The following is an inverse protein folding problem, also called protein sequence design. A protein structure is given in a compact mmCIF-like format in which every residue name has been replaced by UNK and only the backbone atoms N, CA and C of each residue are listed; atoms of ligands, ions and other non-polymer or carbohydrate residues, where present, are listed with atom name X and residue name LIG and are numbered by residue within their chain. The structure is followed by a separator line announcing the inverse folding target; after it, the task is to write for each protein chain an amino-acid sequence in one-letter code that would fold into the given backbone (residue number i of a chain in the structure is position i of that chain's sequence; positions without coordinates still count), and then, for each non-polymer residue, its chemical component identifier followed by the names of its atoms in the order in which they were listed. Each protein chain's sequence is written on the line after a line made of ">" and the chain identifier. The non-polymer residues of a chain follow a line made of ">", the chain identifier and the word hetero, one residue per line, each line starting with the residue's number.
data_IF_809402125858
#
_entry.id   IF_809402125858
#
_cell.length_a   1.000
_cell.length_b   1.000
_cell.length_c   1.000
_cell.angle_alpha   90.00
_cell.angle_beta   90.00
_cell.angle_gamma   90.00
#
_symmetry.space_group_name_H-M   'P 1'
#
loop_
_entity.id
_entity.type
_entity.pdbx_description
1 polymer ?
#
# COMPACT_ATOMS: atom_id res chain seq x y z
N UNK A 1 -32.29 10.83 -10.17
CA UNK A 1 -31.75 12.15 -9.42
C UNK A 1 -31.28 11.01 -8.12
N UNK A 2 -32.05 10.63 -7.96
CA UNK A 2 -31.97 9.96 -6.30
C UNK A 2 -30.49 8.41 -6.61
N UNK A 3 -31.04 8.11 -7.83
CA UNK A 3 -30.29 6.88 -7.98
C UNK A 3 -28.72 7.05 -8.30
N UNK A 4 -28.42 8.35 -8.73
CA UNK A 4 -27.44 8.73 -8.88
C UNK A 4 -26.19 9.28 -8.31
N UNK A 5 -27.09 9.96 -7.23
CA UNK A 5 -26.79 10.00 -5.90
C UNK A 5 -26.14 8.91 -5.19
N UNK A 6 -26.82 8.08 -4.98
CA UNK A 6 -26.53 6.74 -4.44
C UNK A 6 -24.88 5.83 -4.71
N UNK A 7 -24.92 6.30 -6.14
CA UNK A 7 -23.15 5.88 -6.87
C UNK A 7 -22.33 6.55 -6.96
N UNK A 8 -22.78 7.85 -6.54
CA UNK A 8 -21.85 8.78 -6.73
C UNK A 8 -20.94 8.48 -5.40
N UNK A 9 -21.82 8.67 -4.29
CA UNK A 9 -21.66 8.07 -2.51
C UNK A 9 -20.65 6.64 -2.41
N UNK A 10 -20.96 5.73 -3.38
CA UNK A 10 -20.61 4.36 -3.50
C UNK A 10 -19.22 4.63 -4.23
N UNK A 11 -19.30 5.85 -5.29
CA UNK A 11 -17.46 5.71 -5.79
C UNK A 11 -16.37 6.28 -5.00
N UNK A 12 -17.41 7.30 -4.41
CA UNK A 12 -16.16 8.25 -3.07
C UNK A 12 -15.77 7.46 -2.12
N UNK A 13 -16.83 6.33 -1.67
CA UNK A 13 -16.25 4.91 -0.59
C UNK A 13 -15.18 4.25 -1.52
N UNK A 14 -15.19 4.05 -2.73
CA UNK A 14 -14.21 3.26 -3.31
C UNK A 14 -13.09 3.82 -3.16
N UNK A 15 -12.66 5.43 -2.90
CA UNK A 15 -11.42 5.81 -2.73
C UNK A 15 -10.54 5.15 -4.02
N UNK A 16 -11.14 5.35 -5.00
CA UNK A 16 -10.28 4.96 -6.24
C UNK A 16 -8.88 6.23 -6.45
N UNK A 17 -9.16 7.53 -5.91
CA UNK A 17 -7.84 8.27 -5.58
C UNK A 17 -6.26 7.91 -4.76
N UNK A 18 -7.14 7.48 -3.60
CA UNK A 18 -5.92 6.95 -2.94
C UNK A 18 -4.87 5.74 -3.07
N UNK A 19 -5.48 4.97 -4.33
CA UNK A 19 -4.94 3.85 -4.94
C UNK A 19 -3.51 4.75 -5.64
N UNK A 20 -3.22 6.03 -5.41
CA UNK A 20 -1.65 6.65 -5.74
C UNK A 20 -0.67 6.39 -5.16
N UNK A 21 -1.27 6.17 -3.65
CA UNK A 21 -0.43 6.35 -2.65
C UNK A 21 -0.33 4.76 -2.63
N UNK A 22 -0.37 3.75 -3.40
CA UNK A 22 -0.10 2.37 -3.21
C UNK A 22 0.95 2.21 -4.53
N UNK A 23 1.12 3.40 -5.23
CA UNK A 23 2.26 3.03 -6.71
C UNK A 23 3.15 2.62 -6.36
N UNK A 24 4.14 3.15 -4.94
CA UNK A 24 5.37 2.47 -4.45
C UNK A 24 6.14 1.38 -5.25
N UNK A 25 5.19 0.30 -4.71
CA UNK A 25 5.53 -1.17 -4.75
C UNK A 25 5.79 -1.88 -5.80
N UNK A 26 4.38 -0.90 -6.85
CA UNK A 26 4.34 -1.18 -8.22
C UNK A 26 5.85 -0.60 -9.03
N UNK A 27 5.85 0.38 -8.92
CA UNK A 27 7.61 1.41 -9.41
C UNK A 27 8.40 0.20 -8.94
N UNK A 28 8.20 -0.35 -7.95
CA UNK A 28 9.30 -1.02 -7.16
C UNK A 28 9.96 -2.05 -7.58
N UNK A 29 8.80 -3.13 -8.11
CA UNK A 29 8.78 -4.58 -8.81
C UNK A 29 9.06 -4.30 -10.28
N UNK A 30 8.25 -3.27 -10.94
CA UNK A 30 9.20 -2.67 -12.19
C UNK A 30 10.78 -2.82 -12.11
N UNK A 31 11.30 -1.53 -11.21
CA UNK A 31 12.32 -1.49 -11.21
C UNK A 31 13.38 -2.09 -11.15
N UNK A 32 13.00 -3.17 -10.40
CA UNK A 32 14.32 -4.89 -10.57
C UNK A 32 14.66 -5.59 -11.46
N UNK A 33 13.67 -5.31 -12.79
CA UNK A 33 13.40 -6.15 -13.84
C UNK A 33 14.55 -5.46 -15.10
N UNK A 34 15.06 -6.28 -15.44
CA UNK A 34 15.76 -5.65 -16.70
C UNK A 34 15.25 -4.53 -17.53
N UNK A 35 13.99 -5.71 -18.47
CA UNK A 35 13.07 -5.36 -19.61
C UNK A 35 11.68 -5.81 -18.57
N UNK A 36 10.73 -4.58 -19.11
CA UNK A 36 9.56 -4.47 -18.82
C UNK A 36 8.38 -4.37 -20.03
N UNK A 37 7.78 -6.43 -19.80
CA UNK A 37 6.55 -5.49 -21.28
C UNK A 37 5.50 -4.41 -20.86
N UNK A 38 5.50 -3.47 -21.72
CA UNK A 38 4.66 -2.34 -21.04
C UNK A 38 3.70 -2.92 -21.13
N UNK A 39 2.57 -3.33 -21.91
CA UNK A 39 1.79 -3.98 -22.21
C UNK A 39 1.40 -4.51 -20.71
N UNK A 40 1.60 -5.54 -20.41
CA UNK A 40 1.50 -6.16 -19.53
C UNK A 40 1.90 -5.18 -18.02
N UNK A 41 2.59 -4.28 -17.82
CA UNK A 41 2.86 -3.57 -17.00
C UNK A 41 1.32 -2.72 -16.73
N UNK A 42 0.92 -2.30 -17.89
CA UNK A 42 -0.54 -1.24 -17.88
C UNK A 42 -1.46 -1.93 -17.33
N UNK A 43 -1.54 -3.06 -17.75
CA UNK A 43 -2.60 -4.07 -17.31
C UNK A 43 -2.41 -4.31 -15.82
N UNK A 44 -1.31 -4.99 -15.61
CA UNK A 44 -1.44 -5.04 -13.83
C UNK A 44 -1.65 -3.79 -12.87
N UNK A 45 -1.22 -2.42 -14.02
CA UNK A 45 -1.28 -1.54 -12.92
C UNK A 45 -2.94 -0.65 -12.89
N UNK A 46 -3.62 -1.22 -14.20
CA UNK A 46 -4.93 -0.54 -14.36
C UNK A 46 -5.83 -1.75 -13.10
N UNK A 47 -5.36 -3.58 -12.99
CA UNK A 47 -6.22 -4.30 -12.47
C UNK A 47 -6.27 -3.71 -11.04
N UNK A 48 -4.66 -3.58 -10.85
CA UNK A 48 -4.76 -3.07 -9.05
C UNK A 48 -5.21 -2.36 -9.09
N UNK A 49 -4.79 -0.62 -9.21
CA UNK A 49 -5.00 0.31 -9.00
C UNK A 49 -6.45 1.22 -9.12
N UNK A 50 -7.13 0.61 -10.25
CA UNK A 50 -8.49 0.82 -10.76
C UNK A 50 -9.60 0.21 -10.28
N UNK A 51 -9.32 -1.44 -9.76
CA UNK A 51 -9.87 -2.81 -9.48
C UNK A 51 -10.10 -2.83 -8.23
N UNK A 52 -8.35 -3.87 -8.04
CA UNK A 52 -8.06 -4.02 -6.66
C UNK A 52 -8.32 -3.41 -5.37
N UNK A 53 -7.37 -2.60 -5.34
CA UNK A 53 -7.37 -1.45 -4.49
C UNK A 53 -8.85 -0.89 -3.76
N UNK A 54 -9.26 -0.19 -5.13
CA UNK A 54 -10.87 0.57 -4.76
C UNK A 54 -11.72 -0.53 -4.21
N UNK A 55 -11.57 -1.89 -4.76
CA UNK A 55 -12.57 -3.15 -3.84
C UNK A 55 -12.53 -2.79 -2.48
N UNK A 56 -11.21 -3.51 -2.46
CA UNK A 56 -11.05 -3.44 -0.71
C UNK A 56 -11.14 -2.56 0.40
N UNK A 57 -10.85 -1.17 -0.27
CA UNK A 57 -11.21 0.37 0.33
C UNK A 57 -12.68 0.24 0.42
N UNK A 58 -13.39 -0.09 -0.59
CA UNK A 58 -14.89 -0.18 -0.76
C UNK A 58 -15.32 -1.36 0.23
N UNK A 59 -15.23 -2.28 0.47
CA UNK A 59 -15.56 -3.39 0.86
C UNK A 59 -15.17 -2.90 2.93
N UNK A 60 -14.28 -2.58 3.08
CA UNK A 60 -13.70 -1.62 4.34
C UNK A 60 -14.61 -0.91 4.65
N UNK A 61 -14.66 0.26 3.81
CA UNK A 61 -16.09 1.20 4.60
C UNK A 61 -17.51 0.69 4.73
N UNK A 62 -17.91 -0.38 3.42
CA UNK A 62 -18.82 -0.78 3.83
C UNK A 62 -19.48 -1.47 5.54
N UNK A 63 -18.47 -2.22 5.90
CA UNK A 63 -18.34 -2.91 7.23
C UNK A 63 -18.20 -1.67 8.19
N UNK A 64 -16.91 -1.17 8.49
CA UNK A 64 -16.38 -0.01 9.42
C UNK A 64 -17.54 0.47 9.68
N UNK A 65 -17.90 1.40 8.92
CA UNK A 65 -19.39 2.70 8.27
C UNK A 65 -18.29 3.73 9.27
N UNK A 66 -17.37 4.06 8.82
CA UNK A 66 -16.76 5.20 9.81
C UNK A 66 -17.33 6.82 9.74
N UNK A 67 -17.60 6.94 10.54
CA UNK A 67 -17.82 8.54 10.84
C UNK A 67 -16.82 9.63 11.09
N UNK A 68 -15.85 9.60 11.51
CA UNK A 68 -14.65 10.19 11.69
C UNK A 68 -13.41 9.85 10.10
N UNK A 69 -12.67 10.81 10.14
CA UNK A 69 -11.94 10.49 8.84
C UNK A 69 -11.27 9.25 8.51
N UNK A 70 -10.89 8.24 7.51
CA UNK A 70 -10.18 7.59 7.17
C UNK A 70 -9.65 7.69 5.82
N UNK A 71 -8.63 7.42 5.50
CA UNK A 71 -7.55 7.09 4.51
C UNK A 71 -7.86 7.72 3.21
N UNK A 72 -7.58 8.92 2.54
CA UNK A 72 -8.18 9.91 1.50
C UNK A 72 -9.70 10.31 1.65
N UNK A 73 -10.17 9.93 2.68
CA UNK A 73 -11.56 10.62 3.01
C UNK A 73 -11.52 11.52 4.33
N UNK A 74 -11.60 12.81 4.52
CA UNK A 74 -11.73 13.29 5.98
C UNK A 74 -12.93 13.60 6.36
N UNK A 75 -14.19 13.18 5.45
CA UNK A 75 -15.40 13.18 6.03
C UNK A 75 -16.29 12.00 5.16
N UNK A 76 -15.95 10.78 5.76
CA UNK A 76 -16.45 9.50 4.39
C UNK A 76 -18.12 9.91 4.54
N UNK A 77 -18.98 9.63 3.63
CA UNK A 77 -20.69 9.24 3.43
C UNK A 77 -20.52 7.78 4.39
N UNK A 78 -21.98 8.05 4.79
CA UNK A 78 -22.69 6.95 5.28
C UNK A 78 -22.64 5.49 3.65
N UNK A 79 -21.88 4.24 4.14
CA UNK A 79 -21.82 3.47 2.98
C UNK A 79 -23.42 3.27 2.57
N UNK A 80 -23.55 2.48 1.35
CA UNK A 80 -25.32 1.69 0.92
C UNK A 80 -25.22 0.99 0.20
N UNK A 81 -26.33 -0.05 -0.42
CA UNK A 81 -26.22 -1.11 -0.89
C UNK A 81 -25.56 -1.14 -2.04
N UNK A 82 -25.25 -0.13 -3.00
CA UNK A 82 -24.43 0.37 -4.52
C UNK A 82 -23.40 -0.44 -4.31
N UNK A 83 -22.88 0.52 -2.55
CA UNK A 83 -21.07 0.31 -2.74
C UNK A 83 -20.87 -1.38 -2.86
N UNK A 84 -21.88 -2.31 -2.16
CA UNK A 84 -21.13 -3.68 -2.08
C UNK A 84 -21.46 -4.47 -3.53
N UNK A 85 -22.56 -3.38 -4.49
CA UNK A 85 -22.40 -4.34 -5.71
C UNK A 85 -21.33 -3.54 -6.70
N UNK A 86 -20.84 -2.38 -6.69
CA UNK A 86 -19.06 -1.80 -7.00
C UNK A 86 -18.39 -2.92 -6.59
N UNK A 87 -18.38 -3.06 -5.55
CA UNK A 87 -17.06 -3.66 -4.96
C UNK A 87 -17.08 -5.27 -5.70
N UNK A 88 -18.28 -5.88 -5.91
CA UNK A 88 -18.53 -7.49 -6.02
C UNK A 88 -18.06 -6.80 -7.52
N UNK A 89 -18.84 -6.19 -8.38
CA UNK A 89 -18.15 -6.14 -9.93
C UNK A 89 -16.67 -5.78 -9.91
N UNK A 90 -16.03 -5.03 -9.25
CA UNK A 90 -14.21 -4.89 -9.54
C UNK A 90 -13.51 -5.49 -8.85
N UNK A 91 -14.47 -6.62 -8.07
CA UNK A 91 -13.79 -7.97 -7.60
C UNK A 91 -13.53 -9.09 -8.97
N UNK A 92 -14.83 -9.27 -9.48
CA UNK A 92 -15.08 -10.05 -10.59
C UNK A 92 -14.04 -9.95 -11.43
N UNK A 93 -14.38 -8.11 -12.07
CA UNK A 93 -13.24 -7.87 -13.15
C UNK A 93 -12.09 -8.31 -13.09
N UNK A 94 -11.72 -7.57 -11.73
CA UNK A 94 -9.74 -7.74 -11.46
C UNK A 94 -9.43 -9.10 -11.84
N UNK A 95 -10.08 -10.33 -11.19
CA UNK A 95 -10.10 -11.42 -11.42
C UNK A 95 -9.98 -12.12 -12.86
N UNK A 96 -10.96 -11.72 -13.34
CA UNK A 96 -11.31 -12.18 -14.91
C UNK A 96 -10.33 -11.05 -15.87
N UNK A 97 -9.71 -10.08 -15.63
CA UNK A 97 -9.06 -9.19 -16.19
C UNK A 97 -6.98 -9.80 -16.16
N UNK A 98 -7.74 -10.64 -14.90
CA UNK A 98 -6.10 -10.94 -14.41
C UNK A 98 -5.91 -12.48 -14.92
N UNK A 99 -6.61 -12.86 -15.81
CA UNK A 99 -7.00 -14.33 -16.15
C UNK A 99 -6.48 -14.19 -17.76
N UNK A 100 -6.50 -12.48 -18.63
CA UNK A 100 -5.96 -12.10 -19.50
C UNK A 100 -4.55 -12.24 -19.72
N UNK A 101 -3.67 -11.79 -18.71
CA UNK A 101 -2.19 -11.98 -18.19
C UNK A 101 -2.02 -13.60 -17.47
N UNK A 102 -2.24 -14.31 -17.09
CA UNK A 102 -2.09 -15.68 -16.64
C UNK A 102 -2.99 -16.05 -15.50
N UNK A 103 -3.20 -17.52 -15.49
CA UNK A 103 -4.25 -18.47 -14.64
C UNK A 103 -3.40 -17.92 -13.09
N UNK A 104 -1.89 -18.05 -13.21
CA UNK A 104 -1.47 -17.66 -11.53
C UNK A 104 -1.59 -16.17 -11.19
N UNK A 105 -1.29 -15.44 -12.19
CA UNK A 105 -1.31 -13.97 -11.40
C UNK A 105 -2.71 -13.93 -11.25
N UNK A 106 -3.59 -13.93 -11.76
CA UNK A 106 -5.54 -13.90 -11.40
C UNK A 106 -5.42 -14.71 -10.32
N UNK A 107 -4.92 -15.94 -9.54
CA UNK A 107 -5.12 -16.50 -8.74
C UNK A 107 -4.42 -15.90 -7.61
N UNK A 108 -3.24 -15.57 -8.22
CA UNK A 108 -3.03 -14.32 -6.69
C UNK A 108 -4.35 -12.89 -6.45
N UNK A 109 -4.38 -12.58 -7.55
CA UNK A 109 -5.46 -11.30 -7.33
C UNK A 109 -6.48 -11.90 -6.45
N UNK A 110 -7.09 -13.16 -6.98
CA UNK A 110 -8.12 -13.73 -5.56
C UNK A 110 -7.87 -13.89 -4.85
N UNK A 111 -6.75 -14.41 -4.42
CA UNK A 111 -6.36 -14.74 -2.72
C UNK A 111 -6.35 -13.06 -2.70
N UNK A 112 -5.78 -12.27 -2.59
CA UNK A 112 -5.20 -11.18 -2.10
C UNK A 112 -6.58 -10.54 -1.72
N UNK A 113 -7.67 -10.37 -2.84
CA UNK A 113 -9.16 -10.06 -2.57
C UNK A 113 -9.41 -10.41 -1.07
N UNK A 114 -9.52 -11.87 -1.10
CA UNK A 114 -10.06 -12.71 -0.34
C UNK A 114 -9.42 -12.53 1.25
N UNK A 115 -8.27 -12.26 0.96
CA UNK A 115 -7.36 -12.19 2.61
C UNK A 115 -8.28 -10.02 2.88
N UNK A 116 -8.48 -9.18 2.17
CA UNK A 116 -8.35 -8.13 2.23
C UNK A 116 -10.25 -8.23 2.50
N UNK A 117 -11.31 -9.16 1.90
CA UNK A 117 -12.08 -9.10 2.76
C UNK A 117 -12.51 -9.54 3.84
N UNK A 118 -11.47 -10.70 4.54
CA UNK A 118 -11.37 -11.57 5.57
C UNK A 118 -10.99 -10.65 6.46
N UNK A 119 -10.23 -9.92 6.25
CA UNK A 119 -9.84 -8.67 7.11
C UNK A 119 -10.75 -7.49 7.67
N UNK A 120 -11.81 -7.20 6.65
CA UNK A 120 -13.06 -6.22 7.51
C UNK A 120 -14.38 -7.26 7.89
N UNK A 121 -14.80 -8.15 7.18
CA UNK A 121 -15.59 -9.20 7.45
C UNK A 121 -16.10 -9.55 8.70
N UNK A 122 -16.97 -9.21 9.19
CA UNK A 122 -17.44 -9.20 10.95
C UNK A 122 -17.34 -11.00 11.44
N UNK A 123 -17.23 -11.56 10.58
CA UNK A 123 -17.31 -13.47 11.31
C UNK A 123 -15.66 -13.66 11.03
N UNK A 124 -15.27 -13.14 10.69
CA UNK A 124 -13.33 -12.98 11.02
C UNK A 124 -12.93 -12.22 11.24
N UNK A 125 -12.96 -10.40 11.30
CA UNK A 125 -12.38 -9.71 11.31
C UNK A 125 -10.91 -9.34 11.94
N UNK A 126 -10.12 -9.48 11.05
CA UNK A 126 -8.86 -9.74 11.30
C UNK A 126 -8.27 -8.67 12.11
N UNK A 127 -8.48 -7.58 11.35
CA UNK A 127 -8.39 -6.64 11.99
C UNK A 127 -8.54 -6.04 13.61
N UNK A 128 -9.11 -7.22 14.73
CA UNK A 128 -8.83 -7.01 15.78
C UNK A 128 -7.28 -7.96 16.41
N UNK A 129 -6.81 -7.91 15.40
CA UNK A 129 -6.08 -8.87 16.17
C UNK A 129 -4.42 -7.86 15.32
N UNK A 130 -3.82 -7.41 16.71
CA UNK A 130 -2.98 -6.07 16.36
C UNK A 130 -1.93 -6.54 15.14
N UNK A 131 -1.17 -7.76 15.94
CA UNK A 131 0.30 -8.30 15.51
C UNK A 131 -0.30 -9.39 14.25
N UNK A 132 -1.13 -10.14 14.04
CA UNK A 132 -1.74 -10.78 13.28
C UNK A 132 -2.02 -9.88 11.78
N UNK A 133 -2.91 -8.99 11.95
CA UNK A 133 -3.39 -8.23 11.22
C UNK A 133 -2.56 -7.45 10.30
N UNK A 134 -1.28 -6.82 11.54
CA UNK A 134 -0.25 -5.71 10.63
C UNK A 134 0.43 -6.93 10.11
N UNK A 135 0.72 -7.68 10.36
CA UNK A 135 1.81 -8.99 9.77
C UNK A 135 1.08 -9.46 8.37
N UNK A 136 -0.03 -9.87 8.49
CA UNK A 136 -1.45 -9.88 7.14
C UNK A 136 -1.09 -8.76 5.85
N UNK A 137 -1.24 -7.36 6.72
CA UNK A 137 -1.51 -6.28 5.99
C UNK A 137 0.02 -6.25 5.14
N UNK A 138 1.28 -6.09 5.75
CA UNK A 138 2.62 -5.07 5.40
C UNK A 138 3.51 -7.06 4.51
N UNK A 139 2.49 -8.13 5.04
CA UNK A 139 3.10 -9.07 3.65
C UNK A 139 2.22 -8.88 2.31
N UNK A 140 1.20 -9.21 2.77
CA UNK A 140 0.15 -8.42 1.27
C UNK A 140 0.52 -7.64 0.66
N UNK A 141 0.54 -6.51 1.00
CA UNK A 141 0.62 -4.88 0.29
C UNK A 141 2.05 -5.13 0.46
N UNK A 142 2.90 -5.73 0.95
CA UNK A 142 4.17 -5.66 0.60
C UNK A 142 5.01 -6.96 -0.34
N UNK A 143 5.28 -7.47 0.13
CA UNK A 143 6.39 -8.76 -0.17
C UNK A 143 5.14 -9.52 -1.53
N UNK A 144 4.05 -10.13 -1.16
CA UNK A 144 2.85 -10.38 -1.99
C UNK A 144 2.65 -9.53 -3.13
N UNK A 145 2.12 -8.44 -2.88
CA UNK A 145 1.80 -7.39 -3.96
C UNK A 145 3.11 -7.05 -4.99
N UNK A 146 4.57 -7.18 -4.53
CA UNK A 146 5.81 -7.21 -5.59
C UNK A 146 5.94 -8.49 -5.92
N UNK A 147 5.54 -9.51 -5.67
CA UNK A 147 5.84 -10.49 -6.40
C UNK A 147 4.40 -11.10 -7.96
N UNK A 148 3.25 -10.75 -7.01
CA UNK A 148 2.33 -10.74 -7.76
C UNK A 148 2.42 -9.65 -9.42
N UNK A 149 2.80 -8.22 -8.97
CA UNK A 149 3.43 -7.53 -10.47
C UNK A 149 4.39 -8.16 -10.89
N UNK A 150 4.92 -8.69 -10.72
CA UNK A 150 6.15 -9.50 -11.09
C UNK A 150 5.89 -10.39 -12.06
N UNK A 151 4.73 -11.52 -11.60
CA UNK A 151 4.18 -12.53 -11.81
C UNK A 151 3.56 -11.97 -13.33
N UNK A 152 2.60 -10.86 -12.85
CA UNK A 152 1.89 -10.29 -13.85
C UNK A 152 2.46 -9.62 -14.98
N UNK A 153 3.68 -9.00 -15.08
CA UNK A 153 4.58 -8.83 -15.91
C UNK A 153 5.12 -10.04 -16.22
N UNK A 154 4.97 -11.48 -16.10
CA UNK A 154 5.39 -12.53 -17.46
C UNK A 154 6.67 -13.40 -16.70
N UNK A 155 7.11 -13.02 -15.21
CA UNK A 155 7.79 -13.69 -14.76
C UNK A 155 7.63 -15.14 -14.20
N UNK A 156 8.08 -16.75 -13.69
CA UNK A 156 7.72 -16.97 -13.40
C UNK A 156 8.25 -17.18 -11.95
N UNK A 157 6.91 -18.15 -11.11
CA UNK A 157 7.13 -17.70 -9.28
C UNK A 157 8.34 -18.23 -9.29
N UNK A 158 9.48 -19.18 -9.87
CA UNK A 158 10.67 -19.66 -9.21
C UNK A 158 11.74 -18.25 -9.79
N UNK A 159 11.92 -17.70 -10.54
CA UNK A 159 12.44 -16.22 -11.07
C UNK A 159 12.05 -15.26 -9.91
N UNK A 160 10.61 -15.23 -9.40
CA UNK A 160 10.85 -14.31 -8.36
C UNK A 160 10.99 -14.27 -7.25
N UNK A 161 10.99 -15.70 -6.78
CA UNK A 161 11.56 -15.98 -5.73
C UNK A 161 13.19 -16.70 -5.60
N UNK A 162 13.92 -16.68 -6.58
CA UNK A 162 15.15 -16.38 -6.48
C UNK A 162 15.71 -15.52 -6.13
N UNK A 163 17.27 -15.57 -5.40
CA UNK A 163 17.88 -14.65 -4.95
C UNK A 163 18.69 -13.97 -6.31
N UNK A 164 18.66 -12.70 -6.46
CA UNK A 164 18.14 -11.74 -4.98
C UNK A 164 16.78 -10.94 -4.76
N UNK A 165 16.45 -11.24 -6.02
CA UNK A 165 14.61 -10.85 -5.98
C UNK A 165 13.69 -10.62 -4.83
N UNK A 166 13.79 -12.30 -4.06
CA UNK A 166 13.24 -12.11 -3.03
C UNK A 166 13.56 -11.37 -1.62
N UNK A 167 14.66 -10.82 -2.00
CA UNK A 167 14.92 -9.83 -0.73
C UNK A 167 14.65 -8.66 -1.25
N UNK A 168 13.98 -7.56 -2.52
CA UNK A 168 13.25 -6.92 -2.73
C UNK A 168 11.88 -7.17 -2.38
N UNK A 169 11.51 -8.20 -2.23
CA UNK A 169 10.22 -8.26 -1.78
C UNK A 169 9.85 -8.29 -0.61
N UNK A 170 11.03 -8.77 0.22
CA UNK A 170 11.25 -8.05 1.99
C UNK A 170 11.24 -7.00 2.31
N UNK A 171 12.13 -6.24 1.36
CA UNK A 171 11.77 -5.21 1.33
C UNK A 171 11.11 -4.13 1.73
N UNK A 172 9.61 -4.36 0.03
CA UNK A 172 8.32 -4.31 0.41
C UNK A 172 7.97 -4.25 1.26
N UNK A 173 8.00 -5.31 2.48
CA UNK A 173 6.94 -5.87 3.15
C UNK A 173 7.93 -4.40 4.83
N UNK A 174 9.32 -4.80 5.06
CA UNK A 174 9.49 -4.00 5.54
C UNK A 174 9.19 -2.31 5.67
N UNK A 175 8.95 -1.77 4.44
CA UNK A 175 8.90 -0.41 4.19
C UNK A 175 7.45 -0.60 4.58
N UNK A 176 6.65 -1.67 4.34
CA UNK A 176 5.12 -1.37 4.78
C UNK A 176 4.74 -1.79 6.29
N UNK A 177 5.54 -2.27 6.57
CA UNK A 177 5.94 -2.69 8.06
C UNK A 177 5.66 -1.19 9.05
N UNK A 178 7.11 0.03 8.12
CA UNK A 178 6.89 0.94 8.90
C UNK A 178 5.71 2.32 8.56
N UNK A 179 5.09 2.39 7.16
CA UNK A 179 4.35 3.38 6.77
C UNK A 179 2.75 3.06 7.19
N UNK A 180 1.99 1.30 7.09
CA UNK A 180 1.09 0.90 7.44
C UNK A 180 0.92 1.52 9.22
N UNK A 181 1.58 1.04 10.30
CA UNK A 181 1.27 1.52 11.51
C UNK A 181 0.90 3.71 11.18
N UNK A 182 1.34 4.04 10.65
CA UNK A 182 1.66 5.63 10.67
C UNK A 182 0.32 6.06 10.46
N UNK A 183 -0.15 5.22 9.06
CA UNK A 183 -1.81 5.66 8.74
C UNK A 183 -2.75 5.23 9.50
N UNK A 184 -2.55 4.82 10.84
CA UNK A 184 -3.93 4.43 11.34
C UNK A 184 -2.96 5.82 12.70
N UNK A 185 -2.08 6.42 13.05
CA UNK A 185 -1.84 6.79 14.08
C UNK A 185 -2.81 8.16 14.79
N UNK A 186 -3.35 8.47 14.25
CA UNK A 186 -4.48 9.82 14.16
C UNK A 186 -5.68 8.75 15.05
N UNK A 187 -5.78 7.76 14.16
CA UNK A 187 -7.13 6.59 14.24
C UNK A 187 -7.65 6.30 15.71
N UNK A 188 -5.96 6.45 16.67
CA UNK A 188 -6.61 5.63 17.99
C UNK A 188 -7.91 6.04 18.73
N UNK A 189 -8.70 6.66 18.60
CA UNK A 189 -9.92 7.04 19.55
C UNK A 189 -10.72 6.34 18.76
N UNK A 190 -11.24 6.50 17.66
CA UNK A 190 -12.16 5.49 16.73
C UNK A 190 -11.92 4.05 16.63
N UNK A 191 -10.73 3.80 16.40
CA UNK A 191 -10.47 2.36 16.21
C UNK A 191 -11.09 1.66 17.69
N UNK A 192 -11.19 2.51 18.69
CA UNK A 192 -11.12 1.95 20.38
C UNK A 192 -12.75 2.08 20.48
N UNK A 193 -13.94 2.92 19.97
CA UNK A 193 -15.09 2.84 20.20
C UNK A 193 -15.53 2.03 19.17
N UNK A 194 -14.43 1.71 18.58
CA UNK A 194 -15.24 -0.02 17.41
C UNK A 194 -14.64 -1.37 18.04
N UNK A 195 -13.88 -1.23 19.09
CA UNK A 195 -13.44 -2.63 19.80
C UNK A 195 -11.97 -2.85 18.68
N UNK A 196 -11.56 -2.36 18.11
CA UNK A 196 -10.40 -2.68 17.14
C UNK A 196 -9.59 -2.56 17.90
N UNK A 197 -8.09 -2.98 18.18
CA UNK A 197 -6.80 -2.82 18.75
C UNK A 197 -5.76 -3.06 17.79
N UNK A 198 -5.73 -2.02 17.28
CA UNK A 198 -4.69 -2.12 15.90
C UNK A 198 -3.09 -1.95 16.53
N UNK A 199 -1.74 -1.78 15.74
CA UNK A 199 -0.90 -2.11 16.40
C UNK A 199 -0.17 -0.40 16.36
N UNK A 200 -1.12 0.17 15.85
CA UNK A 200 -0.45 2.16 16.44
C UNK A 200 -0.73 2.12 17.92
N UNK A 201 -2.42 1.65 17.92
CA UNK A 201 -3.04 1.77 19.51
C UNK A 201 -2.46 1.30 20.38
N UNK A 202 -1.78 0.49 20.31
CA UNK A 202 -0.82 -0.51 21.46
C UNK A 202 -0.02 -0.20 22.01
N UNK A 203 1.32 0.34 20.62
CA UNK A 203 2.65 0.89 20.86
C UNK A 203 2.24 2.40 20.96
N UNK A 204 1.01 3.06 20.74
CA UNK A 204 0.85 4.56 21.00
C UNK A 204 1.66 5.20 19.82
N UNK A 205 1.11 6.72 20.02
CA UNK A 205 1.84 7.91 19.00
C UNK A 205 3.62 7.59 18.86
N UNK A 206 4.54 7.59 20.57
CA UNK A 206 5.31 7.74 19.78
C UNK A 206 6.24 6.12 19.72
N UNK A 207 5.40 5.65 20.37
CA UNK A 207 5.57 3.53 19.63
C UNK A 207 5.77 3.52 18.82
N UNK A 208 4.76 4.32 17.69
CA UNK A 208 4.06 4.66 16.13
C UNK A 208 5.44 4.41 15.81
N UNK A 209 6.31 5.76 16.23
CA UNK A 209 7.05 6.65 14.90
C UNK A 209 8.22 5.62 15.55
N UNK A 210 8.60 5.17 16.81
CA UNK A 210 9.84 4.37 16.84
C UNK A 210 9.93 3.30 15.66
N UNK A 211 8.67 2.67 15.82
CA UNK A 211 8.47 1.35 15.30
C UNK A 211 8.60 1.63 13.39
N UNK A 212 7.89 2.70 12.97
CA UNK A 212 8.11 3.39 11.94
C UNK A 212 9.40 3.28 11.45
N UNK A 213 10.24 4.12 11.85
CA UNK A 213 11.67 4.87 12.24
C UNK A 213 12.19 2.81 11.87
N UNK A 214 12.58 2.48 12.90
CA UNK A 214 12.98 0.77 12.87
C UNK A 214 12.94 0.16 11.40
N UNK A 215 11.43 0.49 10.77
CA UNK A 215 10.95 -0.73 10.02
C UNK A 215 11.61 0.03 9.04
N UNK A 216 11.56 1.26 8.90
CA UNK A 216 11.73 2.26 7.58
C UNK A 216 13.34 1.87 7.43
N UNK A 217 14.05 2.28 8.16
CA UNK A 217 15.76 2.25 8.32
C UNK A 217 16.10 0.42 7.60
N UNK A 218 15.72 -0.18 8.41
CA UNK A 218 15.96 -1.70 8.28
C UNK A 218 15.84 -2.27 6.71
N UNK A 219 14.68 -1.59 5.94
CA UNK A 219 14.20 -1.87 4.42
C UNK A 219 14.91 -0.70 3.57
N UNK A 220 15.35 -0.41 4.21
CA UNK A 220 16.52 1.15 3.36
C UNK A 220 17.58 0.41 3.74
N UNK A 221 18.29 0.10 4.87
CA UNK A 221 19.85 -1.00 5.17
C UNK A 221 19.70 -1.92 4.04
N UNK A 222 18.86 -2.56 4.21
CA UNK A 222 18.67 -4.14 3.15
C UNK A 222 18.52 -3.73 1.75
N UNK A 223 17.85 -2.99 1.72
CA UNK A 223 17.54 -2.08 0.07
C UNK A 223 19.13 -1.62 -0.71
N UNK A 224 19.88 -1.02 0.00
CA UNK A 224 20.98 -0.20 -0.31
C UNK A 224 22.22 -1.37 -0.64
N UNK A 225 22.00 -2.38 0.67
CA UNK A 225 22.90 -3.52 0.76
C UNK A 225 23.42 -4.14 -0.35
N UNK A 226 21.45 -4.35 -1.19
CA UNK A 226 21.07 -5.09 -1.90
C UNK A 226 21.35 -4.62 -3.50
N UNK A 227 21.69 -3.07 -3.71
CA UNK A 227 21.84 -2.68 -4.76
C UNK A 227 23.46 -2.60 -4.71
N UNK A 228 24.43 -2.24 -3.54
CA UNK A 228 25.89 -2.66 -3.30
C UNK A 228 26.23 -4.09 -4.06
N UNK A 229 25.58 -4.95 -3.54
CA UNK A 229 25.94 -6.47 -3.44
C UNK A 229 25.39 -6.90 -5.61
N UNK A 230 24.62 -5.96 -6.04
CA UNK A 230 24.45 -6.14 -7.39
C UNK A 230 24.79 -5.39 -8.41
N UNK A 231 26.16 -4.37 -7.70
CA UNK A 231 26.50 -3.38 -8.69
C UNK A 231 25.28 -2.55 -9.13
N UNK A 232 24.43 -2.07 -8.36
CA UNK A 232 23.93 -1.09 -8.50
C UNK A 232 23.63 0.26 -7.83
N UNK A 233 24.81 0.73 -7.49
CA UNK A 233 25.32 1.98 -6.83
C UNK A 233 24.61 2.85 -7.09
N UNK A 234 24.36 3.24 -8.26
CA UNK A 234 23.91 4.48 -9.14
C UNK A 234 22.38 4.61 -7.87
N UNK A 235 21.61 3.55 -8.24
CA UNK A 235 20.49 3.43 -7.57
C UNK A 235 20.19 3.83 -5.81
N UNK A 236 21.55 3.68 -5.35
CA UNK A 236 21.85 3.91 -4.20
C UNK A 236 21.41 5.57 -3.66
N UNK A 237 22.17 6.45 -4.47
CA UNK A 237 22.04 7.83 -4.88
C UNK A 237 20.61 8.30 -5.27
N UNK A 238 19.96 7.62 -6.22
CA UNK A 238 18.86 8.32 -6.89
C UNK A 238 17.65 8.03 -5.55
N UNK A 239 17.75 6.79 -4.59
CA UNK A 239 16.89 6.29 -3.56
C UNK A 239 16.83 7.45 -2.93
N UNK A 240 18.57 7.38 -2.10
CA UNK A 240 18.54 8.72 -1.07
C UNK A 240 18.15 10.04 -1.10
N UNK A 241 18.28 10.52 -2.44
CA UNK A 241 18.01 11.88 -3.14
C UNK A 241 16.69 11.98 -3.30
N UNK A 242 16.15 11.04 -3.74
CA UNK A 242 14.65 10.95 -4.03
C UNK A 242 13.78 10.95 -2.67
N UNK A 243 13.98 10.11 -1.61
CA UNK A 243 13.33 9.72 -0.29
C UNK A 243 14.04 10.81 0.90
N UNK A 244 14.75 12.05 0.29
CA UNK A 244 15.03 12.81 1.59
C UNK A 244 14.18 13.81 1.61
N UNK A 245 12.81 14.22 1.16
CA UNK A 245 11.67 14.96 1.47
C UNK A 245 11.07 13.88 2.44
N UNK A 246 11.01 13.04 2.71
CA UNK A 246 10.46 11.87 3.34
C UNK A 246 11.11 12.28 4.64
N UNK A 247 12.50 11.93 4.79
CA UNK A 247 13.05 12.29 6.14
C UNK A 247 13.03 13.30 6.86
N UNK A 248 12.79 14.47 6.35
CA UNK A 248 12.49 15.87 6.41
C UNK A 248 10.76 16.13 6.63
N UNK A 249 10.22 15.71 6.26
CA UNK A 249 8.75 15.71 6.84
C UNK A 249 8.56 14.68 7.76
N UNK A 250 8.92 13.68 8.00
CA UNK A 250 8.95 12.91 9.62
C UNK A 250 9.76 13.11 10.03
N UNK A 251 10.72 13.57 10.06
CA UNK A 251 11.33 14.28 11.44
C UNK A 251 11.15 15.42 12.27
N UNK A 252 10.73 16.19 11.44
CA UNK A 252 9.94 17.39 11.72
C UNK A 252 8.11 17.07 12.31
N UNK A 253 7.97 15.86 11.42
CA UNK A 253 6.27 16.01 11.97
C UNK A 253 6.34 15.12 13.59
N UNK A 254 7.21 14.47 13.81
CA UNK A 254 7.85 13.69 15.26
C UNK A 254 7.80 14.67 16.21
N UNK A 255 8.70 15.88 15.88
CA UNK A 255 9.82 16.86 16.68
C UNK A 255 7.87 17.82 17.06
N UNK A 256 6.90 18.18 16.00
CA UNK A 256 5.57 18.63 16.16
C UNK A 256 5.11 17.80 17.20
N UNK A 257 4.70 16.65 17.25
CA UNK A 257 4.27 15.72 17.60
C UNK A 257 4.57 15.56 18.97
N UNK A 258 5.82 15.53 19.29
CA UNK A 258 6.30 15.52 20.88
C UNK A 258 5.50 17.14 21.76
N UNK A 259 6.05 18.16 20.54
CA UNK A 259 5.61 19.07 21.55
C UNK A 259 3.74 19.73 21.38
N UNK A 260 2.84 19.44 20.57
CA UNK A 260 2.16 19.43 20.05
C UNK A 260 0.59 18.10 19.87
N UNK A 261 0.28 17.32 20.97
CA UNK A 261 -0.53 16.11 20.48
C UNK A 261 -1.57 16.39 19.27
N UNK A 262 -1.95 17.71 19.20
CA UNK A 262 -2.85 18.35 17.44
C UNK A 262 -2.31 17.76 16.30
N UNK A 263 -0.43 17.74 16.12
CA UNK A 263 0.08 17.36 15.14
C UNK A 263 0.09 15.96 14.58
N UNK A 264 -0.73 14.80 15.37
CA UNK A 264 -0.85 13.54 15.00
C UNK A 264 -2.35 13.61 14.94
N UNK A 265 -2.74 14.10 13.46
CA UNK A 265 -4.12 14.36 12.60
C UNK A 265 -4.14 13.44 11.62
N UNK A 266 -5.00 13.87 10.93
CA UNK A 266 -5.71 12.89 9.34
C UNK A 266 -4.93 14.39 8.57
N UNK A 267 -4.63 15.37 8.41
CA UNK A 267 -3.85 15.99 7.44
C UNK A 267 -2.40 16.00 7.56
N UNK A 268 -1.57 15.55 8.28
CA UNK A 268 -0.33 15.50 8.42
C UNK A 268 -0.29 13.94 7.98
N UNK A 269 -0.91 13.29 8.67
CA UNK A 269 -1.00 11.78 8.02
C UNK A 269 -1.18 11.37 6.55
N UNK A 270 -2.28 12.41 5.99
CA UNK A 270 -2.56 12.03 4.63
C UNK A 270 -1.24 12.89 3.88
N UNK A 271 -0.44 13.91 4.29
CA UNK A 271 0.62 14.46 3.78
C UNK A 271 2.20 13.89 3.63
N UNK A 272 2.33 13.11 4.68
CA UNK A 272 2.81 11.72 4.73
C UNK A 272 3.02 10.99 3.64
N UNK A 273 1.92 10.17 3.70
CA UNK A 273 1.21 9.56 2.78
C UNK A 273 1.65 9.84 1.18
N UNK A 274 1.67 11.20 1.30
CA UNK A 274 1.33 11.60 -0.22
C UNK A 274 2.86 12.06 -0.67
N UNK A 275 3.98 12.67 0.61
CA UNK A 275 5.25 13.05 0.29
C UNK A 275 6.23 11.20 0.05
N UNK A 276 5.52 10.52 0.83
CA UNK A 276 6.45 9.20 0.95
C UNK A 276 5.85 8.23 -0.63
N UNK A 277 4.75 8.21 -0.98
CA UNK A 277 4.20 7.81 -2.50
C UNK A 277 5.11 8.62 -3.45
N UNK A 278 5.11 9.90 -2.84
CA UNK A 278 5.31 10.48 -4.66
C UNK A 278 7.00 10.45 -4.61
N UNK A 279 7.66 10.53 -4.18
CA UNK A 279 9.15 10.20 -3.39
C UNK A 279 9.43 8.85 -3.75
N UNK A 280 9.29 7.93 -3.55
CA UNK A 280 9.61 6.22 -3.85
C UNK A 280 9.13 6.02 -5.06
N UNK A 281 8.14 5.99 -5.55
CA UNK A 281 7.12 6.38 -6.98
C UNK A 281 8.41 7.29 -8.24
N UNK A 282 9.07 8.00 -7.77
CA UNK A 282 10.05 9.18 -8.57
C UNK A 282 11.50 8.36 -8.27
N UNK A 283 11.67 7.74 -7.24
CA UNK A 283 13.10 7.37 -6.66
C UNK A 283 12.82 6.13 -7.94
N UNK A 284 12.18 4.94 -8.01
CA UNK A 284 12.04 3.51 -8.84
C UNK A 284 11.66 4.38 -10.56
N UNK A 285 10.85 5.39 -10.31
CA UNK A 285 11.04 5.42 -12.29
C UNK A 285 12.62 6.13 -12.96
N UNK A 286 12.64 6.85 -11.68
CA UNK A 286 13.90 7.15 -12.40
C UNK A 286 15.04 6.12 -12.37
N UNK A 287 15.18 5.33 -11.50
CA UNK A 287 16.12 4.22 -11.71
C UNK A 287 15.87 3.94 -13.14
N UNK A 288 14.18 3.46 -13.39
CA UNK A 288 14.33 2.55 -14.82
C UNK A 288 14.57 3.25 -15.78
N UNK A 289 13.98 4.44 -15.66
CA UNK A 289 14.89 5.58 -16.90
C UNK A 289 16.63 5.68 -16.82
N UNK A 290 17.02 6.00 -16.06
CA UNK A 290 18.45 6.05 -15.93
C UNK A 290 18.76 4.40 -17.02
N UNK A 291 18.66 3.72 -16.39
CA UNK A 291 19.14 2.36 -16.90
C UNK A 291 18.95 2.17 -17.96
N UNK A 292 17.98 2.46 -18.75
CA UNK A 292 17.41 2.85 -20.10
C UNK A 292 18.53 3.40 -20.83
N UNK A 293 18.80 4.93 -20.24
CA UNK A 293 19.95 5.65 -20.83
C UNK A 293 21.58 5.25 -20.83
N UNK A 294 21.47 4.03 -20.37
CA UNK A 294 22.87 3.68 -19.73
C UNK A 294 23.39 2.07 -20.16
N UNK A 295 22.44 1.92 -20.83
CA UNK A 295 22.66 0.62 -21.47
C UNK A 295 22.77 0.99 -22.95
#
# INVERSE_FOLDING_TARGET
>A
MKIATKYSTALTLMRIPFSVYLMPIFWFALSTLQQVDLWRAAAVFLILHVLVYPASNGYNSYYDRDEGSIGGLKNPPKPNRQLMLLVLLFDVLAVLSGLLLSPLFASFVALYLFISKAYSYEGIRLKKYPILSTFVVTFFQGAFTYIMVQVGVGLTLQQVLQEPNVWFALVSTLFLCGSYPLTQIYQHEEDSRRGDRTLSLILGVTGTYLFAAFSLLAGTGLLLWLYLTTSQVQNIFIFLLCTTPILFFYTGWVLRAQKDPHAVNYDNTMLMNKISSLSISTAFILMMVARVWLA
#
